data_IF_433828968493
#
_entry.id   IF_433828968493
#
_cell.length_a   1.000
_cell.length_b   1.000
_cell.length_c   1.000
_cell.angle_alpha   90.00
_cell.angle_beta   90.00
_cell.angle_gamma   90.00
#
_symmetry.space_group_name_H-M   'P 1'
#
loop_
_entity.id
_entity.type
_entity.pdbx_description
1 polymer ?
#
# COMPACT_ATOMS: atom_id res chain seq x y z
N UNK A 1 -15.56 -12.61 2.23
CA UNK A 1 -15.08 -13.36 2.42
C UNK A 1 -13.58 -12.50 2.24
N UNK A 2 -12.23 -13.26 2.37
CA UNK A 2 -11.04 -12.51 2.58
C UNK A 2 -10.73 -11.66 1.56
N UNK A 3 -10.58 -10.66 1.28
CA UNK A 3 -10.34 -9.36 0.07
C UNK A 3 -9.51 -10.02 -0.79
N UNK A 4 -8.72 -11.24 -0.68
CA UNK A 4 -7.90 -11.67 -1.48
C UNK A 4 -8.59 -12.17 -2.63
N UNK A 5 -9.62 -12.95 -1.66
CA UNK A 5 -10.41 -14.03 -2.97
C UNK A 5 -11.63 -13.11 -3.74
N UNK A 6 -12.14 -12.02 -2.80
CA UNK A 6 -13.85 -11.65 -3.29
C UNK A 6 -13.16 -9.91 -2.81
N UNK A 7 -12.56 -9.05 -3.86
CA UNK A 7 -11.50 -7.85 -4.39
C UNK A 7 -12.66 -7.07 -4.34
N UNK A 8 -12.35 -6.19 -3.45
CA UNK A 8 -14.15 -5.24 -3.67
C UNK A 8 -14.25 -4.49 -4.80
N UNK A 9 -15.50 -3.97 -5.64
CA UNK A 9 -15.56 -3.60 -6.35
C UNK A 9 -15.26 -2.00 -6.97
N UNK A 10 -15.21 -1.51 -7.84
CA UNK A 10 -14.83 0.12 -7.93
C UNK A 10 -16.09 1.06 -7.09
N UNK A 11 -15.38 2.07 -6.16
CA UNK A 11 -16.57 2.84 -5.36
C UNK A 11 -17.17 2.06 -4.21
N UNK A 12 -16.98 0.93 -4.06
CA UNK A 12 -17.27 0.11 -2.62
C UNK A 12 -16.24 0.72 -1.57
N UNK A 13 -16.72 0.93 -0.12
CA UNK A 13 -16.50 1.10 1.14
C UNK A 13 -16.42 -0.21 1.56
N UNK A 14 -15.15 -1.00 1.69
CA UNK A 14 -14.82 -2.02 2.89
C UNK A 14 -13.83 -1.96 3.56
N UNK A 15 -14.59 -2.29 4.97
CA UNK A 15 -13.47 -2.00 6.45
C UNK A 15 -13.25 -0.97 6.33
N UNK A 16 -13.57 0.49 5.74
CA UNK A 16 -13.07 2.14 6.03
C UNK A 16 -12.13 1.85 5.30
N UNK A 17 -12.11 1.39 4.20
CA UNK A 17 -11.27 1.72 3.03
C UNK A 17 -11.83 1.77 2.06
N UNK A 18 -11.19 2.39 0.59
CA UNK A 18 -11.62 2.47 -0.38
C UNK A 18 -11.02 2.11 -1.70
N UNK A 19 -11.99 1.32 -2.59
CA UNK A 19 -11.77 0.90 -3.47
C UNK A 19 -11.92 1.67 -5.33
N UNK A 20 -10.84 1.14 -6.31
CA UNK A 20 -11.22 1.87 -7.40
C UNK A 20 -11.49 0.35 -8.43
N UNK A 21 -11.27 -1.02 -7.69
CA UNK A 21 -11.47 -2.41 -8.42
C UNK A 21 -9.75 -3.28 -8.88
N UNK A 22 -9.47 -2.11 -8.61
CA UNK A 22 -7.57 -2.39 -8.65
C UNK A 22 -7.40 -2.37 -7.71
N UNK A 23 -7.22 -0.78 -7.00
CA UNK A 23 -6.28 -1.12 -5.69
C UNK A 23 -7.30 -0.69 -4.68
N UNK A 24 -6.63 -1.50 -3.51
CA UNK A 24 -7.79 -1.12 -2.24
C UNK A 24 -6.96 -0.05 -1.50
N UNK A 25 -7.85 0.71 -1.03
CA UNK A 25 -6.32 1.46 -0.10
C UNK A 25 -7.42 2.04 1.58
N UNK A 26 -6.63 1.49 2.34
CA UNK A 26 -6.76 1.82 3.92
C UNK A 26 -5.81 2.80 4.57
N UNK A 27 -6.45 3.70 5.95
CA UNK A 27 -5.54 4.31 6.80
C UNK A 27 -5.47 3.37 8.22
N UNK A 28 -4.50 2.89 8.44
CA UNK A 28 -4.40 2.23 9.84
C UNK A 28 -3.15 3.72 10.69
N UNK A 29 -3.97 3.91 11.91
CA UNK A 29 -3.79 4.81 12.93
C UNK A 29 -3.48 4.30 14.63
N UNK A 30 -2.71 3.96 15.20
CA UNK A 30 -2.09 3.82 16.51
C UNK A 30 -1.50 4.87 17.49
N UNK A 31 -1.65 4.51 18.68
CA UNK A 31 -0.62 5.40 19.46
C UNK A 31 0.96 5.32 19.54
N UNK A 32 1.08 4.05 18.41
CA UNK A 32 2.80 4.05 18.07
C UNK A 32 2.60 3.15 16.30
N UNK A 33 3.84 3.78 16.25
CA UNK A 33 3.95 2.97 14.69
C UNK A 33 3.51 1.35 14.79
N UNK A 34 4.54 1.01 15.55
CA UNK A 34 5.02 -0.46 16.40
C UNK A 34 2.94 -0.98 16.67
N UNK A 35 2.40 -0.69 17.39
CA UNK A 35 1.04 -1.03 17.66
C UNK A 35 -0.01 -0.95 15.62
N UNK A 36 0.71 0.02 14.82
CA UNK A 36 0.31 0.29 13.80
C UNK A 36 0.41 -0.90 12.90
N UNK A 37 1.87 -1.06 13.18
CA UNK A 37 2.46 -1.71 12.13
C UNK A 37 1.45 -3.47 12.19
N UNK A 38 1.49 -3.62 13.62
CA UNK A 38 1.06 -5.16 14.14
C UNK A 38 -0.78 -4.87 13.72
N UNK A 39 -1.55 -4.11 13.88
CA UNK A 39 -2.65 -3.92 13.16
C UNK A 39 -3.01 -4.29 11.32
N UNK A 40 -1.41 -3.37 10.88
CA UNK A 40 -1.47 -3.93 9.32
C UNK A 40 -1.72 -5.55 8.83
N UNK A 41 -0.34 -6.01 9.83
CA UNK A 41 -0.23 -7.76 9.75
C UNK A 41 -1.51 -8.23 10.06
N UNK A 42 -1.89 -7.99 10.74
CA UNK A 42 -3.07 -8.77 11.45
C UNK A 42 -4.00 -8.82 10.83
N UNK A 43 -4.21 -7.51 10.24
CA UNK A 43 -5.45 -7.02 8.81
C UNK A 43 -4.99 -8.07 7.32
N UNK A 44 -3.81 -8.29 7.51
CA UNK A 44 -3.12 -8.83 5.97
C UNK A 44 -3.44 -10.32 6.21
N UNK A 45 -2.87 -11.05 7.66
CA UNK A 45 -3.20 -12.22 7.56
C UNK A 45 -4.75 -12.46 7.90
N UNK A 46 -5.34 -11.97 8.33
CA UNK A 46 -6.97 -12.21 7.94
C UNK A 46 -7.49 -11.69 6.56
N UNK A 47 -7.32 -11.26 5.90
CA UNK A 47 -7.41 -11.42 4.65
C UNK A 47 -6.96 -11.75 3.73
N UNK A 48 -6.20 -12.30 3.92
CA UNK A 48 -5.40 -14.16 2.62
C UNK A 48 -4.08 -13.68 2.44
N UNK A 49 -3.63 -12.58 2.88
CA UNK A 49 -1.72 -12.02 2.62
C UNK A 49 -1.02 -12.37 3.84
N UNK A 50 -1.36 -13.86 4.60
CA UNK A 50 -0.31 -14.24 5.17
C UNK A 50 0.75 -14.88 4.64
N UNK A 51 1.14 -15.16 3.57
CA UNK A 51 2.26 -15.70 3.09
C UNK A 51 3.47 -14.59 2.21
N UNK A 52 2.67 -13.15 2.34
CA UNK A 52 3.42 -12.41 1.88
C UNK A 52 4.30 -11.74 2.76
N UNK A 53 5.97 -11.90 2.15
CA UNK A 53 7.05 -11.27 3.23
C UNK A 53 6.69 -9.88 3.35
N UNK A 54 7.14 -9.76 5.17
CA UNK A 54 6.89 -9.23 5.40
C UNK A 54 8.23 -8.21 5.97
N UNK A 55 8.41 -7.28 6.51
CA UNK A 55 9.24 -6.65 7.04
C UNK A 55 8.99 -7.21 9.00
N UNK A 56 10.20 -7.60 9.56
CA UNK A 56 10.30 -8.42 11.03
C UNK A 56 9.38 -7.68 12.08
N UNK A 57 9.56 -6.41 11.99
CA UNK A 57 9.25 -5.71 12.53
C UNK A 57 8.97 -3.71 12.15
N UNK A 58 8.25 -2.87 13.24
CA UNK A 58 8.32 -1.47 12.80
C UNK A 58 9.58 -0.68 12.48
N UNK A 59 11.00 -1.59 13.01
CA UNK A 59 12.25 -0.96 13.36
C UNK A 59 12.59 -1.15 11.75
N UNK A 60 12.50 -2.32 11.04
CA UNK A 60 13.01 -3.26 9.90
C UNK A 60 12.12 -2.15 8.98
N UNK A 61 10.52 -2.10 9.13
CA UNK A 61 10.01 -1.30 8.36
C UNK A 61 9.87 0.07 7.88
N UNK A 62 10.92 0.89 9.23
CA UNK A 62 11.21 2.41 9.32
C UNK A 62 12.57 2.26 8.31
N UNK A 63 13.39 1.42 7.86
CA UNK A 63 14.47 1.13 6.89
C UNK A 63 13.85 1.61 5.46
N UNK A 64 12.36 1.17 4.91
CA UNK A 64 12.12 1.51 3.50
C UNK A 64 11.28 3.25 3.81
N UNK A 65 11.33 3.40 4.89
CA UNK A 65 11.24 5.05 4.58
C UNK A 65 12.17 5.78 4.00
N UNK A 66 12.09 7.12 2.68
CA UNK A 66 12.47 7.61 1.83
C UNK A 66 13.58 8.35 2.94
N UNK A 67 14.59 9.01 2.52
CA UNK A 67 15.58 9.67 3.83
C UNK A 67 15.10 10.93 3.27
N UNK A 68 14.70 11.61 1.70
CA UNK A 68 14.11 12.83 1.49
C UNK A 68 13.53 13.42 2.00
N UNK A 69 13.78 14.52 2.15
CA UNK A 69 12.51 16.29 2.57
C UNK A 69 11.82 16.24 0.84
N UNK A 70 12.46 16.13 0.31
CA UNK A 70 12.04 17.15 -1.18
C UNK A 70 10.37 16.51 -1.46
N UNK A 71 9.60 17.09 -1.77
CA UNK A 71 7.99 16.76 -1.80
C UNK A 71 8.26 16.17 -3.37
N UNK A 72 8.82 16.92 -4.49
CA UNK A 72 9.25 16.30 -5.53
C UNK A 72 9.54 14.83 -5.66
N UNK A 73 10.22 14.57 -5.30
CA UNK A 73 10.51 12.56 -5.05
C UNK A 73 10.08 11.73 -4.45
N UNK A 74 8.93 12.71 -3.54
CA UNK A 74 7.89 12.04 -2.71
C UNK A 74 6.95 11.78 -3.43
N UNK A 75 6.26 12.59 -4.67
CA UNK A 75 5.20 12.37 -5.67
C UNK A 75 5.73 11.22 -6.79
N UNK A 76 7.02 10.60 -6.94
CA UNK A 76 7.20 9.93 -8.16
C UNK A 76 7.76 8.71 -7.32
N UNK A 77 7.94 8.59 -5.85
CA UNK A 77 8.34 7.10 -5.46
C UNK A 77 7.55 6.92 -4.49
N UNK A 78 7.45 5.46 -4.36
CA UNK A 78 6.38 4.67 -3.28
C UNK A 78 7.31 4.58 -1.71
N UNK A 79 7.13 5.98 -0.70
CA UNK A 79 7.64 6.32 -0.10
C UNK A 79 6.95 5.02 1.55
N UNK A 80 7.85 3.81 1.30
CA UNK A 80 7.73 2.73 2.05
C UNK A 80 8.23 1.65 1.72
N UNK A 81 7.51 0.42 2.38
CA UNK A 81 7.35 -0.93 2.07
C UNK A 81 6.26 -1.42 0.80
N UNK A 82 7.12 -1.69 -0.17
CA UNK A 82 6.71 -1.97 -1.53
C UNK A 82 7.13 -3.90 -1.95
N UNK A 83 5.99 -4.79 -1.57
CA UNK A 83 6.10 -6.00 -1.78
C UNK A 83 4.71 -6.89 -2.81
N UNK A 84 4.56 -7.15 -4.53
CA UNK A 84 3.69 -7.49 -5.00
C UNK A 84 2.38 -8.36 -3.98
N UNK A 85 1.34 -8.13 -3.55
CA UNK A 85 0.39 -7.68 -4.10
C UNK A 85 0.45 -6.33 -3.57
N UNK A 86 1.21 -5.58 -2.38
CA UNK A 86 0.81 -4.75 -0.96
C UNK A 86 1.88 -3.33 -1.26
N UNK A 87 1.74 -2.56 -0.74
CA UNK A 87 2.33 -0.98 -0.16
C UNK A 87 2.06 -1.27 1.27
N UNK A 88 2.92 -0.46 1.79
CA UNK A 88 3.18 -0.32 3.38
C UNK A 88 3.37 1.13 3.23
N UNK A 89 2.69 2.01 2.95
CA UNK A 89 3.43 3.40 2.80
C UNK A 89 3.47 4.69 4.29
N UNK A 90 4.05 5.14 4.49
CA UNK A 90 4.39 6.13 5.41
C UNK A 90 3.87 7.47 4.81
N UNK A 91 2.98 8.35 5.57
CA UNK A 91 1.97 9.47 5.01
C UNK A 91 3.22 10.78 4.86
N UNK A 92 3.19 11.11 3.84
CA UNK A 92 3.62 12.60 4.03
C UNK A 92 3.64 13.53 4.51
N UNK A 93 2.58 13.73 5.30
CA UNK A 93 2.24 14.60 6.99
C UNK A 93 3.46 13.74 7.83
N UNK A 94 3.96 14.66 8.53
CA UNK A 94 4.95 14.30 9.72
C UNK A 94 4.29 14.35 11.07
N UNK A 95 3.39 14.86 11.25
CA UNK A 95 2.41 14.90 12.29
C UNK A 95 1.59 13.40 12.37
N UNK A 96 1.39 12.50 11.22
CA UNK A 96 1.27 11.25 11.41
C UNK A 96 2.36 10.51 11.11
N UNK A 97 3.49 10.38 12.57
CA UNK A 97 4.22 9.67 12.55
C UNK A 97 3.88 7.83 12.95
N UNK A 98 2.80 8.23 13.88
CA UNK A 98 2.36 6.63 13.82
C UNK A 98 1.05 6.00 12.89
N UNK A 99 0.67 6.49 11.66
CA UNK A 99 -0.04 6.11 10.42
C UNK A 99 0.64 5.67 9.43
N UNK A 100 -0.11 4.48 9.23
CA UNK A 100 0.71 3.74 7.78
C UNK A 100 -0.95 3.59 7.03
N UNK A 101 -0.62 3.91 5.77
CA UNK A 101 -1.36 3.57 4.51
C UNK A 101 -0.95 2.10 3.86
N UNK A 102 -2.18 1.62 3.84
CA UNK A 102 -2.09 0.31 3.19
C UNK A 102 -2.50 0.01 2.18
N UNK A 103 -2.20 -0.16 0.42
CA UNK A 103 -2.53 -0.54 -0.45
C UNK A 103 -2.56 -1.77 -0.76
N UNK A 104 -3.33 -2.51 -1.31
CA UNK A 104 -3.93 -3.90 -2.06
C UNK A 104 -3.93 -4.10 -2.99
N UNK A 105 -3.37 -5.08 -4.00
CA UNK A 105 -3.62 -4.64 -5.57
C UNK A 105 -4.17 -5.92 -5.58
N UNK A 106 -5.18 -5.83 -6.97
CA UNK A 106 -6.07 -7.14 -6.93
C UNK A 106 -4.96 -7.21 -8.26
N UNK A 107 -4.66 -8.59 -7.56
CA UNK A 107 -4.13 -10.42 -8.44
C UNK A 107 -4.54 -10.16 -9.54
N UNK A 108 -6.21 -10.26 -9.59
CA UNK A 108 -7.08 -10.99 -11.04
C UNK A 108 -6.63 -10.39 -11.85
N UNK A 109 -6.29 -9.16 -11.94
CA UNK A 109 -5.81 -8.36 -13.06
C UNK A 109 -5.19 -8.34 -14.24
N UNK A 110 -5.87 -8.84 -15.35
CA UNK A 110 -4.70 -9.59 -16.41
C UNK A 110 -3.15 -8.36 -16.49
N UNK A 111 -2.98 -6.84 -16.06
CA UNK A 111 -2.17 -6.11 -16.12
C UNK A 111 -1.71 -5.93 -14.93
N UNK A 112 -1.61 -6.51 -13.78
CA UNK A 112 -1.41 -6.42 -12.39
C UNK A 112 -0.19 -5.95 -12.58
N UNK A 113 0.76 -6.24 -12.74
CA UNK A 113 2.05 -6.70 -12.34
C UNK A 113 2.57 -5.34 -13.00
N UNK A 114 2.27 -4.56 -14.36
CA UNK A 114 2.46 -3.69 -15.09
C UNK A 114 1.43 -2.65 -14.17
N UNK A 115 0.31 -2.69 -13.78
CA UNK A 115 0.15 -1.43 -13.43
C UNK A 115 0.56 -0.98 -11.67
N UNK A 116 0.84 -2.11 -10.53
CA UNK A 116 1.53 -2.14 -9.60
C UNK A 116 2.65 -1.41 -9.51
N UNK A 117 3.54 -1.68 -11.07
CA UNK A 117 4.35 -0.83 -10.55
C UNK A 117 4.41 0.37 -11.90
N UNK A 118 3.47 0.77 -12.19
CA UNK A 118 3.09 1.93 -12.31
C UNK A 118 3.98 1.76 -14.37
N UNK A 119 4.38 1.16 -14.37
CA UNK A 119 4.82 0.51 -16.10
C UNK A 119 3.64 1.06 -16.80
N UNK A 120 2.24 1.23 -16.84
CA UNK A 120 1.09 1.30 -18.27
C UNK A 120 0.98 3.29 -18.10
N UNK A 121 1.23 3.68 -16.43
CA UNK A 121 1.19 4.90 -16.84
C UNK A 121 2.06 5.68 -17.26
N UNK A 122 3.24 5.40 -17.05
CA UNK A 122 4.67 5.73 -17.87
C UNK A 122 4.58 5.77 -19.35
N UNK A 123 4.42 4.07 -20.03
CA UNK A 123 4.25 3.92 -21.40
C UNK A 123 2.97 4.98 -21.55
N UNK A 124 2.15 4.78 -21.20
CA UNK A 124 0.67 6.20 -21.61
C UNK A 124 0.88 7.85 -21.79
N UNK A 125 1.56 8.11 -20.78
CA UNK A 125 2.38 9.42 -20.12
C UNK A 125 3.14 9.86 -21.41
N UNK A 126 4.48 8.60 -21.97
CA UNK A 126 5.77 8.78 -22.90
C UNK A 126 4.63 8.71 -24.44
N UNK A 127 3.58 8.18 -24.35
CA UNK A 127 2.88 8.25 -25.85
C UNK A 127 1.79 9.28 -26.13
N UNK A 128 1.57 10.66 -25.06
CA UNK A 128 1.51 11.56 -25.13
C UNK A 128 1.96 12.96 -25.36
N UNK A 129 3.50 12.41 -25.61
CA UNK A 129 4.65 13.60 -26.50
C UNK A 129 5.05 13.54 -27.15
#
# INVERSE_FOLDING_TARGET
MPLRDDFPPSGSDYLGGESDGYEYRTVFGGSRIESTYEMVRQFLAEEGYEDVPLPKDADELRLFRLPTRNKQILMFEDNGYVHNPIKILFPQDRRKRSTLILCIYNEADPQHLLKFHRILERVEAAKSE
#
